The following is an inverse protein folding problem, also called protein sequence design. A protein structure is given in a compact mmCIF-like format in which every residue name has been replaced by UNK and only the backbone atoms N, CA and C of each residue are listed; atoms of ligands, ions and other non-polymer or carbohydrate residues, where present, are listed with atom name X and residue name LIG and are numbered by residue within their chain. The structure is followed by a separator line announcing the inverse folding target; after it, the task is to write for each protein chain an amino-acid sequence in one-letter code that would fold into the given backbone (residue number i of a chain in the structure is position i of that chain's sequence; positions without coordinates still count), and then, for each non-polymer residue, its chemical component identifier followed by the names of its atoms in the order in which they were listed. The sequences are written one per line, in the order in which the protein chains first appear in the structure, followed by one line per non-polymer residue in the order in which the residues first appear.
data_IF_941871647961
#
_entry.id   IF_941871647961
#
_cell.length_a   1.000
_cell.length_b   1.000
_cell.length_c   1.000
_cell.angle_alpha   90.00
_cell.angle_beta   90.00
_cell.angle_gamma   90.00
#
_symmetry.space_group_name_H-M   'P 1'
#
loop_
_entity.id
_entity.type
_entity.pdbx_description
1 polymer ?
#
# COMPACT_ATOMS: atom_id res chain seq x y z
N UNK A 1 -19.69 -10.22 1.45
CA UNK A 1 -20.50 -10.35 1.63
C UNK A 1 -20.14 -12.32 0.65
N UNK A 2 -19.60 -12.47 -0.04
CA UNK A 2 -19.50 -14.13 -0.32
C UNK A 2 -18.64 -15.20 0.64
N UNK A 3 -16.97 -14.18 0.94
CA UNK A 3 -16.01 -14.39 1.33
C UNK A 3 -16.92 -14.53 2.57
N UNK A 4 -17.66 -13.99 3.54
CA UNK A 4 -17.81 -14.34 4.71
C UNK A 4 -18.77 -14.87 5.17
N UNK A 5 -20.11 -15.34 4.48
CA UNK A 5 -20.74 -16.94 3.88
C UNK A 5 -20.11 -17.80 3.81
N UNK A 6 -18.98 -17.98 2.85
CA UNK A 6 -18.09 -19.07 2.85
C UNK A 6 -17.36 -19.51 4.07
N UNK A 7 -17.05 -17.84 4.92
CA UNK A 7 -16.14 -18.31 6.18
C UNK A 7 -16.99 -18.89 7.57
N UNK A 8 -18.16 -18.76 7.22
CA UNK A 8 -19.08 -18.68 8.49
C UNK A 8 -19.43 -20.43 7.92
N UNK A 9 -20.27 -20.40 7.13
CA UNK A 9 -20.56 -21.89 6.84
C UNK A 9 -19.81 -22.85 6.76
N UNK A 10 -17.97 -22.11 7.22
CA UNK A 10 -16.89 -23.49 7.54
C UNK A 10 -16.59 -23.79 9.38
N UNK A 11 -17.35 -21.95 9.46
CA UNK A 11 -16.94 -22.05 11.18
C UNK A 11 -18.11 -23.22 11.44
N UNK A 12 -19.28 -23.18 11.06
CA UNK A 12 -20.73 -24.09 11.50
C UNK A 12 -20.25 -25.55 11.08
N UNK A 13 -19.32 -25.57 9.89
CA UNK A 13 -18.92 -27.55 9.52
C UNK A 13 -17.60 -27.70 10.81
N UNK A 14 -16.68 -26.95 10.99
CA UNK A 14 -15.82 -27.19 11.75
C UNK A 14 -16.24 -26.95 13.58
N UNK A 15 -17.33 -26.10 13.71
CA UNK A 15 -18.48 -26.52 15.47
C UNK A 15 -16.96 -25.10 15.87
N UNK A 16 -16.54 -23.82 14.83
CA UNK A 16 -16.12 -23.16 15.43
C UNK A 16 -17.20 -21.77 15.58
N UNK A 17 -16.76 -21.55 16.70
CA UNK A 17 -17.64 -20.34 16.80
C UNK A 17 -16.81 -18.85 16.50
N UNK A 18 -17.35 -18.24 15.24
CA UNK A 18 -16.83 -17.03 14.59
C UNK A 18 -16.91 -15.68 15.67
N UNK A 19 -15.57 -14.94 15.27
CA UNK A 19 -15.64 -14.12 16.43
C UNK A 19 -15.48 -12.12 15.20
N UNK A 20 -16.05 -11.64 15.31
CA UNK A 20 -16.13 -10.36 14.49
C UNK A 20 -15.07 -9.38 15.21
N UNK A 21 -14.38 -8.59 14.04
CA UNK A 21 -13.94 -7.40 14.52
C UNK A 21 -15.00 -5.90 14.93
N UNK A 22 -14.63 -5.33 15.73
CA UNK A 22 -15.52 -4.27 15.93
C UNK A 22 -15.46 -3.03 14.72
N UNK A 23 -16.34 -2.83 14.25
CA UNK A 23 -16.44 -1.70 13.60
C UNK A 23 -16.78 -0.13 13.69
N UNK A 24 -16.89 -0.27 15.29
CA UNK A 24 -16.78 1.03 16.03
C UNK A 24 -15.47 1.34 16.33
N UNK A 25 -15.05 2.31 15.43
CA UNK A 25 -13.38 2.67 14.76
C UNK A 25 -13.80 4.10 14.33
N UNK A 26 -13.21 5.33 15.28
CA UNK A 26 -13.13 6.79 14.98
C UNK A 26 -11.86 7.41 14.81
N UNK A 27 -12.01 7.77 13.30
CA UNK A 27 -10.59 8.50 13.13
C UNK A 27 -10.62 9.89 14.03
N UNK A 28 -9.63 9.83 14.62
CA UNK A 28 -9.92 11.29 15.37
C UNK A 28 -8.90 12.30 14.83
N UNK A 29 -8.07 11.84 14.21
CA UNK A 29 -7.03 13.04 13.16
C UNK A 29 -6.49 12.26 12.16
N UNK A 30 -6.18 12.71 11.08
CA UNK A 30 -5.30 12.22 9.89
C UNK A 30 -3.83 13.22 9.72
N UNK A 31 -3.06 12.39 9.68
CA UNK A 31 -1.52 13.40 9.62
C UNK A 31 -1.29 13.60 7.83
N UNK A 32 -0.75 14.27 7.50
CA UNK A 32 -0.31 14.52 6.54
C UNK A 32 0.72 13.50 5.34
N UNK A 33 1.04 12.46 6.15
CA UNK A 33 1.52 12.00 5.70
C UNK A 33 0.97 10.08 5.46
N UNK A 34 -0.31 10.55 5.74
CA UNK A 34 -1.60 9.68 5.90
C UNK A 34 -1.40 8.44 7.27
N UNK A 35 -1.09 8.56 8.03
CA UNK A 35 -1.12 7.66 9.60
C UNK A 35 -2.51 8.12 10.28
N UNK A 36 -2.95 7.59 10.92
CA UNK A 36 -4.50 7.56 11.19
C UNK A 36 -4.24 7.99 12.86
N UNK A 37 -4.53 8.69 13.61
CA UNK A 37 -5.21 8.71 15.06
C UNK A 37 -6.16 8.64 14.93
N UNK A 38 -6.49 7.11 15.68
CA UNK A 38 -7.99 6.10 16.01
C UNK A 38 -8.19 6.28 17.31
N UNK A 39 -9.92 5.62 17.62
CA UNK A 39 -10.07 5.47 18.27
C UNK A 39 -11.18 4.15 18.32
N UNK A 40 -10.92 2.91 18.77
CA UNK A 40 -11.30 1.57 18.91
C UNK A 40 -12.22 1.18 19.75
N UNK A 41 -13.18 0.52 19.70
CA UNK A 41 -13.84 0.50 20.87
C UNK A 41 -14.58 -1.35 20.74
N UNK A 42 -14.25 -2.12 21.57
CA UNK A 42 -14.46 -3.17 21.54
C UNK A 42 -15.00 -4.02 22.56
N UNK A 43 -15.61 -5.09 23.12
CA UNK A 43 -16.25 -5.44 24.05
C UNK A 43 -15.39 -5.16 25.38
N UNK A 44 -14.11 -5.77 25.11
CA UNK A 44 -13.08 -5.64 26.16
C UNK A 44 -12.75 -3.95 26.94
N UNK A 45 -13.20 -2.97 25.92
CA UNK A 45 -12.92 -1.41 26.51
C UNK A 45 -12.27 -0.99 25.55
N UNK A 46 -12.15 0.36 25.32
CA UNK A 46 -11.49 1.59 24.40
C UNK A 46 -10.23 1.56 24.21
N UNK A 47 -10.25 1.40 22.99
CA UNK A 47 -8.26 1.99 22.62
C UNK A 47 -8.42 3.56 22.06
N UNK A 48 -8.40 4.44 22.82
CA UNK A 48 -8.46 5.66 22.25
C UNK A 48 -7.13 6.50 22.11
N UNK A 49 -6.55 7.66 21.06
CA UNK A 49 -5.54 8.48 20.80
C UNK A 49 -4.67 7.55 20.25
N UNK A 50 -4.91 6.05 19.53
CA UNK A 50 -3.80 5.27 19.28
C UNK A 50 -3.34 5.51 17.42
N UNK A 51 -2.08 6.20 17.45
CA UNK A 51 -1.66 6.70 16.02
C UNK A 51 -1.02 5.24 15.46
N UNK A 52 -1.79 4.80 14.35
CA UNK A 52 -1.98 3.92 13.28
C UNK A 52 -0.39 4.14 12.78
N UNK A 53 0.76 3.38 12.74
CA UNK A 53 1.42 2.98 12.06
C UNK A 53 1.79 2.78 10.70
N UNK A 54 0.94 2.11 10.11
CA UNK A 54 0.59 1.45 8.89
C UNK A 54 -0.08 2.62 8.15
N UNK A 55 -0.01 2.91 7.02
CA UNK A 55 -0.78 4.04 6.08
C UNK A 55 -2.35 4.00 5.92
N UNK A 56 -3.03 4.88 5.68
CA UNK A 56 -4.29 4.82 4.77
C UNK A 56 -5.40 3.98 5.41
N UNK A 57 -6.49 4.50 5.06
CA UNK A 57 -7.56 4.18 5.75
C UNK A 57 -8.12 2.49 5.75
N UNK A 58 -7.83 1.82 4.71
CA UNK A 58 -8.07 0.92 4.78
C UNK A 58 -7.36 -0.50 5.82
N UNK A 59 -6.30 0.31 6.68
CA UNK A 59 -5.54 0.00 7.32
C UNK A 59 -6.15 0.05 9.39
N UNK A 60 -7.47 0.61 9.13
CA UNK A 60 -9.02 0.60 10.03
C UNK A 60 -9.30 -0.92 10.28
N UNK A 61 -9.91 -1.70 9.01
CA UNK A 61 -10.50 -2.83 9.51
C UNK A 61 -9.06 -3.87 10.30
N UNK A 62 -7.35 -3.66 9.36
CA UNK A 62 -6.81 -4.54 9.95
C UNK A 62 -6.30 -4.28 11.11
N UNK A 63 -6.30 -3.02 11.53
CA UNK A 63 -6.06 -2.90 12.90
C UNK A 63 -7.04 -3.32 13.84
N UNK A 64 -8.68 -3.12 13.41
CA UNK A 64 -9.74 -4.01 14.60
C UNK A 64 -9.33 -5.42 14.36
N UNK A 65 -9.19 -5.79 13.24
CA UNK A 65 -8.78 -7.41 13.00
C UNK A 65 -7.44 -7.71 14.51
N UNK A 66 -6.86 -6.67 13.74
CA UNK A 66 -5.65 -7.33 14.79
C UNK A 66 -5.57 -7.43 16.77
N UNK A 67 -6.60 -6.06 16.67
CA UNK A 67 -7.31 -5.91 17.70
C UNK A 67 -8.05 -7.14 18.52
N UNK A 68 -9.13 -7.41 18.11
CA UNK A 68 -9.92 -8.85 17.90
C UNK A 68 -9.21 -9.83 18.29
N UNK A 69 -7.85 -10.37 16.90
CA UNK A 69 -7.07 -11.38 17.56
C UNK A 69 -6.25 -11.62 18.71
N UNK A 70 -5.56 -9.94 18.85
CA UNK A 70 -5.13 -10.21 20.11
C UNK A 70 -5.80 -10.46 21.34
N UNK A 71 -6.94 -9.75 21.66
CA UNK A 71 -7.87 -10.06 22.58
C UNK A 71 -8.74 -11.09 22.56
N UNK A 72 -8.38 -11.99 21.66
CA UNK A 72 -8.89 -13.48 21.60
C UNK A 72 -7.69 -14.28 22.23
N UNK A 73 -6.52 -14.48 21.77
CA UNK A 73 -5.27 -14.91 22.65
C UNK A 73 -4.82 -14.18 24.07
N UNK A 74 -5.11 -13.07 24.06
CA UNK A 74 -5.65 -13.18 25.72
C UNK A 74 -6.46 -13.68 26.26
N UNK A 75 -7.70 -13.82 25.97
CA UNK A 75 -8.80 -15.34 26.94
C UNK A 75 -8.28 -16.41 26.71
N UNK A 76 -7.38 -16.69 25.77
CA UNK A 76 -6.65 -18.50 25.59
C UNK A 76 -5.36 -18.33 26.63
N UNK A 77 -5.17 -17.25 26.97
CA UNK A 77 -3.83 -17.09 28.40
C UNK A 77 -3.01 -16.85 27.95
N UNK A 78 -2.41 -16.10 26.83
CA UNK A 78 -1.67 -15.53 25.83
C UNK A 78 -1.40 -14.41 27.07
N UNK A 79 0.32 -13.79 27.25
CA UNK A 79 0.32 -12.87 28.51
C UNK A 79 0.15 -11.51 27.23
N UNK A 80 -1.07 -10.96 26.78
CA UNK A 80 -0.87 -9.88 25.67
C UNK A 80 -1.90 -8.44 26.50
N UNK A 81 -1.18 -7.99 27.17
CA UNK A 81 -1.97 -6.39 27.61
C UNK A 81 -2.35 -5.02 26.71
N UNK A 82 -3.10 -4.61 27.02
CA UNK A 82 -3.76 -3.43 26.06
C UNK A 82 -2.62 -2.86 25.89
N UNK A 83 -1.73 -2.70 26.60
CA UNK A 83 -0.05 -1.89 26.20
C UNK A 83 0.69 -2.50 25.25
N UNK A 84 0.68 -4.17 24.84
CA UNK A 84 1.04 -4.39 23.92
C UNK A 84 0.04 -4.32 22.63
N UNK A 85 -1.02 -4.06 22.93
CA UNK A 85 -1.69 -4.23 21.81
C UNK A 85 -1.75 -3.08 21.27
N UNK A 86 -1.86 -1.99 21.86
CA UNK A 86 -1.37 -0.18 21.62
C UNK A 86 0.23 -0.15 21.13
N UNK A 87 1.07 -1.32 21.79
CA UNK A 87 2.43 -0.72 21.31
C UNK A 87 2.55 -1.30 19.45
N UNK A 88 2.20 -2.44 19.75
CA UNK A 88 2.01 -3.64 18.26
C UNK A 88 1.02 -2.22 17.11
N UNK A 89 0.25 -1.83 17.73
CA UNK A 89 -0.71 -1.05 16.57
C UNK A 89 0.57 0.49 15.94
N UNK A 90 0.94 0.80 17.12
CA UNK A 90 1.62 2.17 16.39
C UNK A 90 3.19 1.79 16.42
N UNK A 91 3.88 0.67 16.39
CA UNK A 91 4.99 0.30 15.69
C UNK A 91 4.94 -0.56 14.43
N UNK A 92 4.13 -1.26 14.39
CA UNK A 92 4.09 -2.10 13.43
C UNK A 92 4.58 -1.76 12.13
N UNK A 93 5.14 -2.69 11.35
CA UNK A 93 6.15 -2.31 10.13
C UNK A 93 5.66 -3.33 8.94
N UNK A 94 5.41 -2.92 8.10
CA UNK A 94 4.59 -3.71 6.65
C UNK A 94 5.84 -3.11 5.53
N UNK A 95 6.81 -3.81 5.04
CA UNK A 95 7.13 -3.37 3.88
C UNK A 95 6.48 -3.40 2.40
N UNK A 96 6.42 -2.39 2.02
CA UNK A 96 5.95 -2.52 0.44
C UNK A 96 4.60 -2.17 0.89
N UNK A 97 3.53 -1.67 2.09
CA UNK A 97 2.70 -1.22 1.86
C UNK A 97 2.54 0.25 2.75
N UNK A 98 2.14 0.82 1.84
CA UNK A 98 2.08 2.02 1.65
C UNK A 98 3.69 3.18 2.72
N UNK A 99 4.49 2.57 2.71
CA UNK A 99 5.87 2.96 2.80
C UNK A 99 6.52 3.75 2.69
N UNK A 100 6.44 4.74 3.10
CA UNK A 100 7.05 6.30 2.40
C UNK A 100 8.56 6.67 3.30
N UNK A 101 9.13 6.87 2.41
CA UNK A 101 10.69 7.36 2.29
C UNK A 101 10.78 8.97 1.99
N UNK A 102 11.08 9.50 2.72
CA UNK A 102 11.40 10.72 3.13
C UNK A 102 12.54 11.44 2.87
N UNK A 103 13.38 10.72 2.74
CA UNK A 103 14.62 10.88 3.15
C UNK A 103 15.50 12.16 1.67
N UNK A 104 14.94 12.26 1.19
CA UNK A 104 16.10 13.17 -0.52
C UNK A 104 14.86 14.03 -0.46
N UNK A 105 15.11 14.79 -1.86
CA UNK A 105 14.30 16.43 -1.97
C UNK A 105 12.95 15.63 -2.55
N UNK A 106 12.31 14.15 -3.07
CA UNK A 106 11.23 13.81 -3.89
C UNK A 106 11.21 12.42 -2.71
N UNK A 107 9.56 12.31 -2.09
CA UNK A 107 9.37 11.57 -1.41
C UNK A 107 9.17 10.07 -2.60
N UNK A 108 9.46 9.15 -1.90
CA UNK A 108 8.98 7.63 -2.48
C UNK A 108 8.18 7.30 -1.99
N UNK A 109 7.10 6.71 -2.39
CA UNK A 109 5.94 5.54 -2.01
C UNK A 109 6.23 4.32 -2.29
N UNK A 110 5.85 3.26 -1.45
CA UNK A 110 6.04 1.82 -2.05
C UNK A 110 4.98 1.12 -1.53
N UNK A 111 4.12 0.60 -3.03
CA UNK A 111 3.10 -0.50 -2.00
C UNK A 111 2.70 -1.58 -3.24
N UNK A 112 2.99 -2.40 -3.06
CA UNK A 112 2.28 -3.67 -3.35
C UNK A 112 1.18 -4.15 -4.05
N UNK A 113 0.57 -2.65 -4.46
CA UNK A 113 -0.69 -2.88 -4.98
C UNK A 113 -0.66 -4.03 -6.42
N UNK A 114 -0.99 -5.27 -5.72
CA UNK A 114 -1.28 -6.39 -7.64
C UNK A 114 -3.11 -7.11 -7.60
N UNK A 115 -3.97 -6.75 -7.70
CA UNK A 115 -4.73 -6.84 -7.37
C UNK A 115 -5.99 -5.52 -7.78
N UNK A 116 -7.29 -5.21 -7.77
CA UNK A 116 -8.26 -4.63 -8.19
C UNK A 116 -8.58 -3.36 -6.69
N UNK A 117 -8.37 -4.48 -5.70
CA UNK A 117 -9.45 -3.96 -4.53
C UNK A 117 -7.30 -3.16 -3.74
N UNK A 118 -6.44 -4.07 -4.15
CA UNK A 118 -5.60 -3.13 -3.25
C UNK A 118 -4.85 -1.90 -4.42
N UNK A 119 -5.63 -1.79 -5.58
CA UNK A 119 -5.38 -0.76 -6.64
C UNK A 119 -6.19 0.74 -6.22
N UNK A 120 -7.59 -0.22 -5.50
CA UNK A 120 -8.39 1.03 -5.03
C UNK A 120 -7.76 1.09 -3.73
N UNK A 121 -7.41 0.70 -3.01
CA UNK A 121 -7.26 1.35 -1.66
C UNK A 121 -5.20 2.22 -1.79
N UNK A 122 -5.05 1.74 -2.30
CA UNK A 122 -3.88 3.16 -2.98
C UNK A 122 -4.33 4.32 -3.70
N UNK A 123 -5.06 3.62 -4.43
CA UNK A 123 -5.82 4.96 -5.24
C UNK A 123 -6.04 6.07 -3.84
N UNK A 124 -7.22 5.34 -3.24
CA UNK A 124 -7.73 6.63 -2.22
C UNK A 124 -6.91 7.27 -1.39
N UNK A 125 -5.98 6.47 -1.09
CA UNK A 125 -4.52 6.73 -0.62
C UNK A 125 -4.28 7.95 -1.22
N UNK A 126 -4.04 7.98 -2.41
CA UNK A 126 -3.36 8.73 -3.61
C UNK A 126 -3.69 10.30 -3.33
N UNK A 127 -5.19 10.30 -3.49
CA UNK A 127 -6.45 11.08 -3.73
C UNK A 127 -6.43 12.04 -2.47
N UNK A 128 -6.06 11.05 -1.12
CA UNK A 128 -6.16 11.73 0.22
C UNK A 128 -4.90 12.67 0.60
N UNK A 129 -3.90 12.01 0.32
CA UNK A 129 -2.69 12.72 0.70
C UNK A 129 -1.66 12.59 0.25
N UNK A 130 -1.65 12.56 -0.99
CA UNK A 130 -0.51 12.93 -2.41
C UNK A 130 -0.74 14.46 -2.71
N UNK A 131 -0.12 15.31 -2.15
CA UNK A 131 -0.05 16.82 -2.80
C UNK A 131 0.29 16.24 -4.02
N UNK A 132 0.22 17.59 -4.96
CA UNK A 132 0.49 17.75 -6.51
C UNK A 132 0.35 16.13 -7.08
N UNK A 133 1.70 16.89 -8.39
CA UNK A 133 1.94 15.25 -9.56
C UNK A 133 2.52 14.27 -8.79
N UNK A 134 1.92 13.05 -9.26
CA UNK A 134 2.78 11.92 -9.01
C UNK A 134 3.43 10.82 -10.19
N UNK A 135 3.94 10.73 -9.72
CA UNK A 135 4.88 9.95 -10.82
C UNK A 135 5.02 8.16 -10.22
N UNK A 136 4.25 8.09 -11.21
CA UNK A 136 3.89 5.65 -10.99
C UNK A 136 4.85 5.40 -12.12
N UNK A 137 5.95 4.42 -11.10
CA UNK A 137 6.62 3.47 -11.58
C UNK A 137 5.37 2.34 -11.26
N UNK A 138 5.49 1.80 -12.62
CA UNK A 138 4.02 0.49 -12.07
C UNK A 138 4.90 -0.42 -13.30
N UNK A 139 4.98 -1.98 -12.21
CA UNK A 139 5.35 -3.02 -13.20
C UNK A 139 4.67 -4.30 -12.32
N UNK A 140 4.18 -5.21 -12.91
CA UNK A 140 3.13 -6.24 -12.41
C UNK A 140 3.09 -7.53 -13.08
N UNK A 141 3.38 -8.66 -12.48
CA UNK A 141 2.98 -9.98 -13.42
C UNK A 141 1.82 -10.75 -14.13
N UNK A 142 1.82 -10.88 -15.12
CA UNK A 142 1.07 -11.52 -16.18
C UNK A 142 0.17 -11.87 -15.80
N UNK A 143 -0.32 -12.82 -14.74
CA UNK A 143 -1.28 -13.47 -14.72
C UNK A 143 -2.36 -12.32 -13.28
N UNK A 144 -2.08 -11.35 -13.36
CA UNK A 144 -2.78 -10.17 -12.55
C UNK A 144 -4.04 -9.51 -13.32
N UNK A 145 -4.99 -8.87 -13.05
CA UNK A 145 -5.92 -8.52 -13.99
C UNK A 145 -5.18 -6.59 -14.34
N UNK A 146 -4.71 -7.01 -14.95
CA UNK A 146 -3.47 -5.75 -15.44
C UNK A 146 -4.59 -4.70 -15.81
N UNK A 147 -5.62 -4.75 -16.73
CA UNK A 147 -6.59 -3.83 -16.96
C UNK A 147 -7.36 -2.76 -16.17
N UNK A 148 -8.12 -3.73 -14.79
CA UNK A 148 -8.82 -3.29 -14.01
C UNK A 148 -7.77 -2.11 -13.20
N UNK A 149 -6.80 -2.97 -12.66
CA UNK A 149 -5.84 -2.28 -11.92
C UNK A 149 -5.31 -1.43 -12.05
N UNK A 150 -5.38 -0.78 -13.56
CA UNK A 150 -4.41 0.54 -14.49
C UNK A 150 -5.47 1.44 -14.68
N UNK A 151 -7.21 0.94 -14.97
CA UNK A 151 -8.31 1.92 -14.59
C UNK A 151 -8.05 2.36 -13.33
N UNK A 152 -7.62 1.72 -12.28
CA UNK A 152 -8.19 2.86 -10.68
C UNK A 152 -6.72 3.38 -10.86
N UNK A 153 -5.38 2.78 -11.13
CA UNK A 153 -4.39 3.46 -10.95
C UNK A 153 -3.90 4.51 -11.58
N UNK A 154 -4.47 4.62 -13.22
CA UNK A 154 -2.79 4.84 -13.78
C UNK A 154 -3.66 6.99 -13.97
N UNK A 155 -4.97 7.07 -13.84
CA UNK A 155 -5.86 8.13 -13.66
C UNK A 155 -5.12 9.02 -12.31
N UNK A 156 -4.39 8.57 -11.39
CA UNK A 156 -3.94 9.30 -10.62
C UNK A 156 -2.11 9.66 -11.06
N UNK A 157 -1.80 9.02 -11.76
CA UNK A 157 -0.36 9.71 -12.33
C UNK A 157 -0.55 10.34 -13.90
N UNK A 158 0.33 11.54 -12.94
CA UNK A 158 0.66 12.67 -14.07
C UNK A 158 2.07 12.04 -15.25
N UNK A 159 2.72 11.35 -14.34
CA UNK A 159 3.93 10.31 -15.63
C UNK A 159 3.33 9.24 -14.95
N UNK A 160 3.31 8.25 -16.38
CA UNK A 160 2.79 6.65 -16.16
C UNK A 160 4.87 6.63 -16.53
N UNK A 161 5.20 5.64 -15.71
CA UNK A 161 6.80 4.66 -16.53
C UNK A 161 5.94 3.07 -15.97
N UNK A 162 6.19 2.41 -17.39
CA UNK A 162 5.98 0.84 -16.93
C UNK A 162 7.25 0.45 -16.96
N UNK A 163 7.51 -0.36 -16.08
CA UNK A 163 8.53 -1.34 -16.37
C UNK A 163 8.52 -2.77 -16.11
N UNK A 164 9.70 -3.97 -16.18
CA UNK A 164 9.54 -4.97 -16.00
C UNK A 164 10.44 -5.61 -14.47
N UNK A 165 10.12 -5.48 -13.42
CA UNK A 165 10.98 -6.12 -12.76
C UNK A 165 11.28 -7.75 -13.02
N UNK A 166 12.70 -8.18 -12.42
CA UNK A 166 13.38 -9.13 -12.71
C UNK A 166 12.62 -10.47 -12.01
N UNK A 167 11.62 -11.17 -12.98
CA UNK A 167 11.09 -11.85 -12.44
C UNK A 167 10.42 -12.76 -14.05
N UNK A 168 10.63 -14.13 -14.24
CA UNK A 168 10.02 -14.67 -14.78
C UNK A 168 8.73 -14.75 -15.07
N UNK A 169 7.74 -14.32 -14.65
CA UNK A 169 6.51 -13.71 -14.15
C UNK A 169 5.92 -12.61 -14.49
N UNK A 170 7.20 -11.73 -14.56
CA UNK A 170 6.59 -10.55 -15.06
C UNK A 170 5.93 -10.22 -16.14
N UNK A 171 5.17 -9.31 -16.87
CA UNK A 171 4.45 -8.52 -17.73
C UNK A 171 5.86 -7.89 -18.35
N UNK A 172 5.72 -8.11 -19.78
CA UNK A 172 7.19 -7.24 -20.40
C UNK A 172 6.50 -5.82 -20.70
N UNK A 173 7.30 -4.80 -20.59
CA UNK A 173 6.56 -3.60 -20.78
C UNK A 173 5.65 -3.19 -22.05
N UNK A 174 5.57 -4.30 -23.50
CA UNK A 174 4.90 -3.84 -24.32
C UNK A 174 3.60 -4.24 -23.95
N UNK A 175 3.68 -5.65 -23.23
CA UNK A 175 2.14 -5.67 -22.63
C UNK A 175 1.58 -5.48 -21.97
N UNK A 176 2.44 -4.79 -21.16
CA UNK A 176 1.69 -3.80 -19.95
C UNK A 176 0.86 -2.87 -20.65
N UNK A 177 1.69 -1.95 -21.66
CA UNK A 177 1.16 -1.11 -22.55
C UNK A 177 -0.28 -1.50 -23.41
N UNK A 178 -0.15 -2.22 -24.19
CA UNK A 178 -1.08 -3.24 -24.78
C UNK A 178 -2.71 -3.73 -23.51
N UNK A 179 -2.30 -4.23 -22.46
CA UNK A 179 -3.37 -4.68 -21.47
C UNK A 179 -4.30 -3.62 -20.76
N UNK A 180 -3.24 -2.33 -20.42
CA UNK A 180 -3.59 -1.10 -19.72
C UNK A 180 -4.25 0.21 -20.58
N UNK A 181 -5.87 0.90 -20.07
CA UNK A 181 -6.44 1.81 -20.78
C UNK A 181 -5.40 2.81 -20.06
N UNK A 182 -4.92 3.47 -21.15
CA UNK A 182 -4.26 4.44 -21.60
C UNK A 182 -4.58 5.41 -20.64
N UNK A 183 -3.68 6.39 -19.93
CA UNK A 183 -3.96 7.44 -18.66
C UNK A 183 -4.63 8.60 -19.52
N UNK A 184 -5.49 9.76 -19.19
CA UNK A 184 -5.56 11.13 -19.49
C UNK A 184 -4.67 11.38 -20.48
N UNK A 185 -5.19 12.19 -21.12
CA UNK A 185 -4.44 12.74 -22.09
C UNK A 185 -3.42 14.34 -21.85
N UNK A 186 -3.48 14.38 -20.75
CA UNK A 186 -2.49 15.17 -19.88
C UNK A 186 -1.16 14.67 -19.42
N UNK A 187 -1.49 13.41 -18.98
CA UNK A 187 -0.79 12.35 -18.49
C UNK A 187 0.55 11.85 -19.74
N UNK A 188 1.76 11.59 -19.15
CA UNK A 188 3.06 11.27 -19.97
C UNK A 188 2.85 9.43 -20.01
N UNK A 189 3.52 9.26 -20.92
CA UNK A 189 3.79 7.51 -20.69
C UNK A 189 5.79 7.38 -21.46
N UNK A 190 6.04 6.59 -20.63
CA UNK A 190 7.51 6.23 -20.34
C UNK A 190 7.76 4.47 -20.25
N UNK A 191 8.05 4.24 -21.40
CA UNK A 191 8.88 2.65 -21.29
C UNK A 191 10.53 2.35 -20.39
N UNK A 192 10.26 1.85 -19.65
CA UNK A 192 11.57 1.75 -18.93
C UNK A 192 12.07 -0.34 -19.01
N UNK A 193 12.97 -0.18 -19.69
CA UNK A 193 13.28 -1.92 -19.64
C UNK A 193 13.94 -2.46 -18.91
N UNK A 194 14.41 -2.07 -17.46
CA UNK A 194 14.52 -2.33 -16.20
C UNK A 194 14.12 -0.67 -14.84
N UNK A 195 14.42 -1.82 -14.07
CA UNK A 195 13.69 -1.02 -12.79
C UNK A 195 14.85 -0.12 -12.30
N UNK A 196 15.95 0.08 -12.71
CA UNK A 196 17.31 0.86 -12.44
C UNK A 196 16.76 2.38 -13.67
N UNK A 197 16.29 1.74 -15.13
CA UNK A 197 16.39 3.15 -15.67
C UNK A 197 14.33 3.68 -15.67
N UNK A 198 13.47 2.69 -15.34
CA UNK A 198 12.11 2.86 -14.51
C UNK A 198 12.94 4.83 -13.37
N UNK A 199 13.71 4.13 -12.64
CA UNK A 199 14.26 5.20 -11.24
C UNK A 199 14.67 6.76 -12.22
N UNK A 200 15.76 6.49 -13.23
CA UNK A 200 16.01 7.49 -13.62
C UNK A 200 15.32 8.30 -14.44
N UNK A 201 13.97 7.25 -15.14
CA UNK A 201 13.24 8.30 -15.75
C UNK A 201 12.55 9.02 -14.63
N UNK A 202 11.79 8.43 -13.44
CA UNK A 202 11.15 8.64 -12.53
C UNK A 202 11.60 10.10 -12.11
N UNK A 203 13.23 10.00 -11.58
CA UNK A 203 13.64 11.13 -11.23
C UNK A 203 13.79 12.72 -11.80
N UNK A 204 13.92 12.44 -13.39
CA UNK A 204 14.05 13.50 -14.14
C UNK A 204 12.53 14.11 -14.26
N UNK A 205 11.32 13.12 -14.25
CA UNK A 205 9.77 13.62 -14.19
C UNK A 205 9.20 13.90 -12.57
N UNK A 206 10.04 13.80 -11.91
CA UNK A 206 9.37 14.38 -10.68
C UNK A 206 10.02 15.51 -9.96
N UNK A 207 9.50 16.16 -10.13
CA UNK A 207 9.77 17.83 -9.26
C UNK A 207 10.45 17.78 -7.79
N UNK A 208 11.29 18.55 -7.17
CA UNK A 208 11.41 18.71 -5.97
C UNK A 208 10.08 18.31 -4.89
N UNK A 209 9.70 17.93 -3.69
CA UNK A 209 9.18 17.91 -3.55
C UNK A 209 8.00 17.08 -3.54
N UNK A 210 7.92 16.70 -5.04
CA UNK A 210 7.00 15.76 -5.57
C UNK A 210 6.90 14.38 -5.45
N UNK A 211 6.30 13.33 -5.51
CA UNK A 211 6.04 12.22 -5.17
C UNK A 211 6.47 10.87 -6.41
N UNK A 212 7.31 10.33 -6.19
CA UNK A 212 7.35 8.88 -6.84
C UNK A 212 6.30 8.08 -6.42
N UNK A 213 5.55 7.15 -7.32
CA UNK A 213 4.93 5.72 -6.28
C UNK A 213 5.14 4.72 -7.17
N UNK A 214 5.62 3.63 -6.49
CA UNK A 214 6.45 2.19 -7.05
C UNK A 214 5.50 1.01 -6.65
N UNK A 215 4.48 0.76 -7.66
CA UNK A 215 3.48 0.05 -7.53
C UNK A 215 3.35 -1.21 -8.61
N UNK A 216 2.27 -1.95 -8.39
CA UNK A 216 2.32 -3.16 -9.48
C UNK A 216 2.45 -4.59 -8.65
N UNK A 217 3.98 -4.87 -8.15
CA UNK A 217 3.90 -5.81 -7.59
C UNK A 217 4.90 -5.52 -6.14
N UNK A 218 5.07 -6.17 -5.32
CA UNK A 218 5.83 -6.53 -4.31
C UNK A 218 7.40 -6.79 -4.96
N UNK A 219 7.86 -7.26 -5.72
CA UNK A 219 8.77 -7.93 -6.72
C UNK A 219 9.58 -6.36 -7.49
N UNK A 220 8.36 -5.78 -7.80
CA UNK A 220 9.36 -4.41 -8.18
C UNK A 220 9.98 -3.61 -6.91
N UNK A 221 8.86 -3.51 -6.03
CA UNK A 221 9.13 -3.03 -4.85
C UNK A 221 10.20 -3.28 -4.21
N UNK A 222 10.89 -4.76 -3.92
CA UNK A 222 12.04 -5.05 -3.47
C UNK A 222 13.08 -4.65 -4.57
N UNK A 223 13.01 -4.88 -5.55
CA UNK A 223 13.93 -4.33 -6.44
C UNK A 223 14.60 -3.31 -6.79
N UNK A 224 13.45 -2.08 -6.43
CA UNK A 224 13.75 -0.57 -6.47
C UNK A 224 14.48 -0.54 -5.01
N UNK A 225 13.89 -1.10 -3.79
CA UNK A 225 14.48 -0.65 -2.41
C UNK A 225 16.10 -1.04 -2.74
N UNK A 226 16.12 -1.99 -3.09
CA UNK A 226 17.61 -2.59 -3.45
C UNK A 226 18.64 -1.93 -4.16
N UNK A 227 18.08 -1.31 -5.38
CA UNK A 227 18.80 -0.32 -5.77
C UNK A 227 18.80 0.96 -5.19
N UNK A 228 17.60 1.42 -4.66
CA UNK A 228 18.39 2.68 -3.75
C UNK A 228 19.43 2.63 -2.28
N UNK A 229 19.09 1.50 -2.03
CA UNK A 229 20.28 1.11 -1.02
C UNK A 229 21.64 0.97 -1.37
N UNK A 230 21.75 0.47 -2.37
CA UNK A 230 23.00 0.49 -3.32
C UNK A 230 23.48 2.00 -3.73
N UNK A 231 22.88 2.85 -3.90
CA UNK A 231 22.92 4.18 -4.86
C UNK A 231 22.05 5.58 -4.14
N UNK A 232 23.11 5.77 -3.05
CA UNK A 232 22.34 6.73 -1.94
C UNK A 232 22.30 7.87 -2.99
N UNK A 233 23.50 8.18 -3.92
CA UNK A 233 23.08 9.64 -4.74
C UNK A 233 21.60 9.75 -5.47
N UNK A 234 20.87 8.83 -5.54
CA UNK A 234 19.67 8.72 -6.10
C UNK A 234 18.82 9.95 -5.34
N UNK A 235 19.18 9.96 -3.81
CA UNK A 235 18.32 10.83 -3.24
C UNK A 235 18.49 12.23 -3.11
N UNK A 236 20.09 12.83 -2.94
CA UNK A 236 20.81 13.86 -3.27
C UNK A 236 20.96 15.00 -4.67
N UNK A 237 20.95 13.79 -5.36
CA UNK A 237 21.14 14.14 -7.09
C UNK A 237 20.89 15.00 -7.41
N UNK A 238 20.63 16.54 -8.23
CA UNK A 238 19.82 17.04 -9.01
C UNK A 238 20.45 16.09 -10.48
N UNK A 239 18.80 16.06 -10.68
CA UNK A 239 19.47 15.45 -12.89
C UNK A 239 19.10 16.70 -13.65
#
# INVERSE_FOLDING_TARGET
PEAEEVILRRCRECGVEPRFATRDIEVEAAGADGRLRVRLRTARGEYGGVRLALRGRHQLTNAASAVALAESLAEDGFQISREHIVEGLETAEHAGRLELDTRGRRSILFDGAHNPAGASALRAYLDEFAAGSVTMVFGAMRDKALAEIGRVLFPAAAHLILTEPRNPRAAGVEALLRAVPLPPASSTIALAPSSSDALVIARTHTPRGGLICVTGSLYLVGEVKRLLATDRSFFDSDG
#
